data_IF_400927091374
#
_entry.id   IF_400927091374
#
_cell.length_a   1.000
_cell.length_b   1.000
_cell.length_c   1.000
_cell.angle_alpha   90.00
_cell.angle_beta   90.00
_cell.angle_gamma   90.00
#
_symmetry.space_group_name_H-M   'P 1'
#
loop_
_entity.id
_entity.type
_entity.pdbx_description
1 polymer ?
#
# COMPACT_ATOMS: atom_id res chain seq x y z
N UNK A 1 -13.03 10.71 -19.33
CA UNK A 1 -12.97 9.99 -18.24
C UNK A 1 -11.49 9.62 -17.88
N UNK A 2 -11.55 8.30 -19.07
CA UNK A 2 -10.06 7.61 -18.77
C UNK A 2 -8.66 8.08 -18.97
N UNK A 3 -8.33 8.91 -19.42
CA UNK A 3 -7.10 9.50 -19.60
C UNK A 3 -7.11 10.11 -18.32
N UNK A 4 -7.89 10.97 -18.14
CA UNK A 4 -7.46 11.24 -16.30
C UNK A 4 -6.72 10.45 -15.33
N UNK A 5 -8.16 9.57 -15.18
CA UNK A 5 -7.86 7.92 -14.53
C UNK A 5 -6.62 8.11 -14.80
N UNK A 6 -5.73 7.94 -15.77
CA UNK A 6 -4.39 7.09 -16.36
C UNK A 6 -3.43 8.38 -15.69
N UNK A 7 -3.65 9.45 -16.01
CA UNK A 7 -2.78 10.79 -15.26
C UNK A 7 -3.05 10.95 -13.51
N UNK A 8 -3.95 10.91 -13.28
CA UNK A 8 -3.97 10.38 -11.62
C UNK A 8 -3.53 9.11 -11.06
N UNK A 9 -3.41 7.95 -12.25
CA UNK A 9 -2.20 7.12 -11.70
C UNK A 9 -1.25 7.11 -11.31
N UNK A 10 -0.66 7.78 -12.14
CA UNK A 10 0.73 8.15 -11.80
C UNK A 10 1.22 9.00 -10.22
N UNK A 11 0.03 9.34 -9.48
CA UNK A 11 0.04 9.68 -8.11
C UNK A 11 0.45 8.35 -7.36
N UNK A 12 -0.48 7.48 -7.26
CA UNK A 12 -0.11 6.19 -6.50
C UNK A 12 0.93 4.99 -7.26
N UNK A 13 1.68 5.53 -8.46
CA UNK A 13 2.61 4.95 -8.73
C UNK A 13 3.92 5.84 -8.09
N UNK A 14 4.24 6.61 -7.99
CA UNK A 14 4.75 7.81 -7.23
C UNK A 14 4.80 7.64 -5.64
N UNK A 15 3.56 7.48 -5.09
CA UNK A 15 3.47 7.70 -3.82
C UNK A 15 3.52 6.37 -2.88
N UNK A 16 2.76 5.44 -3.63
CA UNK A 16 3.11 4.24 -3.20
C UNK A 16 4.32 3.22 -3.58
N UNK A 17 4.12 2.93 -5.17
CA UNK A 17 5.10 2.23 -5.70
C UNK A 17 6.25 2.59 -5.62
N UNK A 18 6.42 3.57 -5.90
CA UNK A 18 7.98 3.98 -5.46
C UNK A 18 8.63 4.66 -3.96
N UNK A 19 7.40 5.58 -3.47
CA UNK A 19 7.92 6.09 -2.69
C UNK A 19 7.37 5.14 -1.21
N UNK A 20 7.27 4.08 -1.01
CA UNK A 20 6.81 3.23 -0.11
C UNK A 20 7.17 1.28 -0.24
N UNK A 21 6.31 1.14 -1.64
CA UNK A 21 7.21 -0.40 -1.78
C UNK A 21 8.48 -0.27 -2.02
N UNK A 22 9.05 0.65 -2.86
CA UNK A 22 10.08 0.33 -3.70
C UNK A 22 11.39 -0.08 -2.27
N UNK A 23 11.06 0.59 -1.18
CA UNK A 23 12.28 0.09 -0.20
C UNK A 23 12.67 -0.93 0.18
N UNK A 24 11.50 -2.01 -0.28
CA UNK A 24 11.93 -3.11 -0.42
C UNK A 24 13.00 -3.64 -1.33
N UNK A 25 13.40 -2.87 -2.24
CA UNK A 25 14.15 -2.99 -2.85
C UNK A 25 15.78 -2.47 -3.26
N UNK A 26 15.72 -1.37 -1.76
CA UNK A 26 16.76 -0.79 -1.47
C UNK A 26 16.94 -0.89 -0.25
N UNK A 27 16.35 -1.93 0.52
CA UNK A 27 16.66 -2.91 1.62
C UNK A 27 17.91 -3.41 1.73
N UNK A 28 17.83 -4.58 0.81
CA UNK A 28 18.76 -5.22 0.91
C UNK A 28 20.72 -4.57 0.78
N UNK A 29 20.46 -3.43 0.17
CA UNK A 29 21.81 -2.54 -0.55
C UNK A 29 22.01 -1.86 1.43
N UNK A 30 20.79 -1.35 1.67
CA UNK A 30 20.84 -0.07 3.17
C UNK A 30 21.75 -1.31 4.08
N UNK A 31 20.66 -2.50 4.22
CA UNK A 31 21.40 -3.62 5.12
C UNK A 31 23.21 -3.82 4.88
N UNK A 32 23.66 -3.82 4.03
CA UNK A 32 24.84 -4.04 3.59
C UNK A 32 25.79 -3.03 3.66
N UNK A 33 25.21 -1.76 3.48
CA UNK A 33 26.12 -0.46 3.31
C UNK A 33 26.17 -0.41 4.87
N UNK A 34 24.85 0.00 5.46
CA UNK A 34 24.76 0.84 6.99
C UNK A 34 25.08 -0.18 7.99
N UNK A 35 24.85 -1.27 7.74
CA UNK A 35 24.78 -2.66 8.66
C UNK A 35 23.68 -2.72 9.05
N UNK A 36 22.57 -2.32 8.87
CA UNK A 36 21.45 -2.24 9.54
C UNK A 36 20.72 -4.48 10.24
N UNK A 37 20.27 -4.27 11.20
CA UNK A 37 19.73 -5.15 11.86
C UNK A 37 18.19 -5.08 11.29
N UNK A 38 18.10 -6.16 11.49
CA UNK A 38 16.34 -6.82 10.82
C UNK A 38 15.31 -5.79 11.60
N UNK A 39 15.73 -5.59 12.83
CA UNK A 39 14.69 -4.68 13.64
C UNK A 39 14.74 -3.40 13.27
N UNK A 40 15.69 -3.02 13.22
CA UNK A 40 16.23 -1.51 12.31
C UNK A 40 15.61 -1.12 10.69
N UNK A 41 15.68 -2.12 10.16
CA UNK A 41 14.99 -2.38 9.00
C UNK A 41 13.48 -2.74 8.91
N UNK A 42 12.68 -2.74 9.92
CA UNK A 42 11.58 -3.37 10.46
C UNK A 42 10.95 -1.50 11.03
N UNK A 43 11.73 -0.86 11.27
CA UNK A 43 11.48 0.63 12.06
C UNK A 43 11.30 1.40 10.86
N UNK A 44 11.84 1.20 10.12
CA UNK A 44 12.10 2.42 8.88
C UNK A 44 11.06 1.87 8.09
N UNK A 45 10.36 0.92 7.95
CA UNK A 45 9.27 0.19 7.59
C UNK A 45 8.07 0.97 7.80
N UNK A 46 8.20 0.95 10.03
CA UNK A 46 7.17 1.22 10.42
C UNK A 46 6.84 3.00 10.45
N UNK A 47 8.07 3.50 10.43
CA UNK A 47 8.14 4.97 10.19
C UNK A 47 7.44 5.11 8.65
N UNK A 48 7.44 4.66 7.81
CA UNK A 48 6.85 5.29 7.08
C UNK A 48 4.76 4.65 6.91
N UNK A 49 4.66 3.45 7.06
CA UNK A 49 3.75 3.44 7.72
C UNK A 49 2.67 4.05 8.87
N UNK A 50 3.29 4.52 9.86
CA UNK A 50 3.14 5.34 10.83
C UNK A 50 2.72 7.03 10.15
N UNK A 51 3.55 7.32 9.36
CA UNK A 51 3.40 8.25 8.68
C UNK A 51 2.05 7.88 7.85
N UNK A 52 1.61 7.54 6.71
CA UNK A 52 0.91 6.98 6.30
C UNK A 52 -0.37 7.32 6.90
N UNK A 53 -0.32 6.63 7.90
CA UNK A 53 -1.57 6.44 8.50
C UNK A 53 -1.63 7.87 8.99
N UNK A 54 -1.16 8.69 10.00
CA UNK A 54 -1.26 9.93 10.43
C UNK A 54 -1.38 11.21 9.07
N UNK A 55 -1.12 10.78 8.10
CA UNK A 55 -1.69 11.22 6.92
C UNK A 55 -2.90 11.32 6.12
N UNK A 56 -2.88 9.59 6.33
CA UNK A 56 -4.81 9.54 5.88
C UNK A 56 -5.61 10.06 6.94
N UNK A 57 -5.47 9.97 8.60
CA UNK A 57 -6.31 10.60 9.29
C UNK A 57 -6.38 12.08 9.20
N UNK A 58 -4.86 12.62 8.87
CA UNK A 58 -5.16 14.44 8.70
C UNK A 58 -5.58 14.76 7.14
N UNK A 59 -5.88 13.89 5.94
CA UNK A 59 -6.11 14.34 4.75
C UNK A 59 -7.54 15.13 4.69
N UNK A 60 -8.89 14.45 5.45
CA UNK A 60 -9.38 15.41 5.49
C UNK A 60 -9.41 16.44 5.77
N UNK A 61 -8.58 16.99 7.08
CA UNK A 61 -8.57 18.08 7.39
C UNK A 61 -7.71 19.30 6.64
N UNK A 62 -6.47 18.63 6.06
CA UNK A 62 -5.43 19.34 5.50
C UNK A 62 -5.66 19.34 3.99
N UNK A 63 -6.27 18.40 3.44
CA UNK A 63 -6.55 18.64 2.03
C UNK A 63 -8.09 19.80 1.95
N UNK A 64 -9.22 19.22 2.97
CA UNK A 64 -10.26 20.34 3.02
C UNK A 64 -9.63 21.61 2.98
N UNK A 65 -8.90 22.08 3.29
CA UNK A 65 -8.50 23.42 3.71
C UNK A 65 -7.27 23.96 2.72
N UNK A 66 -6.92 22.87 2.18
CA UNK A 66 -5.31 23.62 1.18
C UNK A 66 -6.31 23.85 -0.10
N UNK A 67 -7.16 22.22 -0.11
CA UNK A 67 -8.02 21.87 -1.48
C UNK A 67 -7.24 20.69 -1.79
N UNK A 68 -7.93 19.85 -2.24
CA UNK A 68 -7.45 18.52 -2.60
C UNK A 68 -6.72 18.45 -3.76
N UNK A 69 -6.66 19.57 -4.99
CA UNK A 69 -6.11 19.57 -6.40
C UNK A 69 -4.83 20.06 -6.26
N UNK A 70 -4.49 20.68 -4.96
CA UNK A 70 -3.23 21.92 -4.54
C UNK A 70 -2.50 20.81 -3.45
N UNK A 71 -3.39 20.26 -2.86
CA UNK A 71 -2.64 19.17 -1.83
C UNK A 71 -1.86 17.77 -2.16
N UNK A 72 -2.84 17.23 -3.43
CA UNK A 72 -2.37 15.90 -4.18
C UNK A 72 -1.20 15.98 -4.75
N UNK A 73 -1.49 17.25 -5.54
CA UNK A 73 0.03 17.52 -6.71
C UNK A 73 1.21 18.42 -5.68
N UNK A 74 0.90 19.06 -4.78
CA UNK A 74 1.90 19.19 -4.02
C UNK A 74 2.75 18.41 -3.13
N UNK A 75 2.00 17.51 -2.48
CA UNK A 75 2.43 16.18 -2.16
C UNK A 75 3.06 15.57 -3.19
N UNK A 76 2.70 15.20 -4.30
CA UNK A 76 3.43 14.61 -5.41
C UNK A 76 4.52 14.84 -5.66
N UNK A 77 4.49 15.90 -5.72
CA UNK A 77 5.65 16.89 -6.17
C UNK A 77 7.01 17.22 -5.05
N UNK A 78 6.25 16.81 -3.39
CA UNK A 78 7.08 17.12 -2.92
C UNK A 78 7.96 15.39 -2.27
N UNK A 79 7.48 14.75 -2.84
CA UNK A 79 7.80 13.12 -3.30
C UNK A 79 9.00 12.58 -3.61
N UNK A 80 9.24 13.35 -4.56
CA UNK A 80 10.33 13.31 -5.31
C UNK A 80 11.75 13.76 -4.67
N UNK A 81 11.63 15.11 -3.89
CA UNK A 81 12.78 15.45 -3.14
C UNK A 81 13.22 14.71 -1.58
N UNK A 82 12.20 14.43 -1.22
CA UNK A 82 12.09 13.59 0.16
C UNK A 82 12.58 12.57 0.08
N UNK A 83 12.24 11.43 -1.17
CA UNK A 83 12.70 10.41 -1.70
C UNK A 83 14.54 10.22 -1.92
N UNK A 84 14.98 11.48 -2.67
CA UNK A 84 15.92 11.28 -2.80
C UNK A 84 17.10 11.69 -1.58
N UNK A 85 16.39 12.11 -0.69
CA UNK A 85 17.39 12.78 0.37
C UNK A 85 17.17 11.31 1.49
N UNK A 86 16.54 10.49 1.42
CA UNK A 86 16.61 9.24 2.03
C UNK A 86 17.71 8.12 1.96
N UNK A 87 18.51 8.76 1.69
CA UNK A 87 19.60 7.49 1.18
C UNK A 87 21.02 8.41 2.23
N UNK A 88 20.72 9.54 3.02
CA UNK A 88 21.78 10.22 3.84
C UNK A 88 22.39 9.17 5.12
N UNK A 89 21.31 8.60 5.60
CA UNK A 89 21.88 8.23 6.59
C UNK A 89 20.26 7.29 7.43
N UNK A 90 21.02 6.67 8.83
CA UNK A 90 19.51 5.97 9.04
C UNK A 90 18.86 6.95 9.79
N UNK A 91 19.28 7.63 10.73
CA UNK A 91 18.24 8.61 11.42
C UNK A 91 17.46 9.68 10.11
N UNK A 92 18.13 10.26 9.60
CA UNK A 92 17.31 10.74 8.68
C UNK A 92 16.63 9.98 7.57
N UNK A 93 16.76 9.25 7.12
CA UNK A 93 16.02 8.16 6.48
C UNK A 93 14.56 8.03 7.68
N UNK A 94 14.90 7.58 8.89
CA UNK A 94 13.61 7.48 9.92
C UNK A 94 12.45 8.48 9.85
N UNK A 95 13.15 9.55 9.51
CA UNK A 95 12.20 11.03 9.69
C UNK A 95 11.98 11.23 8.06
N UNK A 96 12.49 10.99 7.12
CA UNK A 96 12.24 11.06 5.56
C UNK A 96 10.98 9.79 5.36
N UNK A 97 11.69 9.02 5.69
CA UNK A 97 10.29 7.56 5.53
C UNK A 97 8.94 8.11 6.41
N UNK A 98 8.87 8.18 7.35
CA UNK A 98 7.42 9.38 7.73
C UNK A 98 7.03 10.19 7.07
N UNK A 99 8.04 11.22 6.73
CA UNK A 99 7.34 12.16 5.46
C UNK A 99 6.99 11.49 4.37
N UNK A 100 7.41 10.69 3.41
CA UNK A 100 7.16 10.04 2.71
C UNK A 100 5.56 9.26 2.77
N UNK A 101 5.61 8.81 4.09
CA UNK A 101 4.23 8.24 4.39
C UNK A 101 3.17 9.04 4.12
N UNK A 102 3.61 10.14 5.04
CA UNK A 102 2.61 11.38 5.11
C UNK A 102 2.11 11.54 3.71
N UNK A 103 2.98 12.01 3.16
CA UNK A 103 2.44 12.40 1.63
C UNK A 103 2.14 11.38 0.78
N UNK A 104 2.41 10.24 1.35
CA UNK A 104 2.01 9.44 -0.01
C UNK A 104 0.42 9.10 0.62
N UNK A 105 -0.33 8.80 1.68
CA UNK A 105 -1.61 9.03 2.07
C UNK A 105 -1.93 10.10 1.54
N UNK A 106 -1.82 11.49 1.08
CA UNK A 106 -2.21 12.57 1.02
C UNK A 106 -2.54 12.53 -0.48
N UNK A 107 -1.45 11.87 -1.45
CA UNK A 107 -1.59 11.53 -2.49
C UNK A 107 -2.75 10.44 -3.10
N UNK A 108 -2.54 9.51 -2.16
CA UNK A 108 -3.47 8.09 -2.67
C UNK A 108 -5.13 8.06 -1.94
N UNK A 109 -5.24 9.18 -1.04
CA UNK A 109 -6.48 9.85 -0.75
C UNK A 109 -7.12 10.58 -1.73
N UNK A 110 -6.39 11.93 -2.21
CA UNK A 110 -6.69 13.15 -2.35
C UNK A 110 -6.84 12.51 -4.06
N UNK A 111 -5.93 11.88 -4.66
CA UNK A 111 -6.29 11.64 -6.08
C UNK A 111 -7.72 10.53 -6.38
N UNK A 112 -8.21 9.82 -5.14
CA UNK A 112 -9.08 9.09 -5.04
C UNK A 112 -10.17 10.14 -5.07
N UNK A 113 -10.43 11.10 -4.13
CA UNK A 113 -11.21 11.60 -3.86
C UNK A 113 -11.75 12.79 -5.11
N UNK A 114 -10.23 13.04 -5.50
CA UNK A 114 -10.80 14.18 -6.84
C UNK A 114 -11.06 13.33 -8.11
N UNK A 115 -10.65 11.87 -8.35
CA UNK A 115 -11.07 10.99 -9.14
C UNK A 115 -13.15 10.89 -8.93
N UNK A 116 -13.18 10.54 -7.77
CA UNK A 116 -14.65 10.21 -7.54
C UNK A 116 -15.42 11.59 -7.58
N UNK A 117 -14.93 12.68 -7.74
CA UNK A 117 -15.94 14.26 -8.07
C UNK A 117 -15.66 14.32 -9.74
N UNK A 118 -15.12 13.49 -10.13
CA UNK A 118 -15.24 13.26 -11.86
C UNK A 118 -16.16 12.38 -12.36
N UNK A 119 -17.16 11.57 -11.33
CA UNK A 119 -18.05 10.54 -11.53
C UNK A 119 -17.80 9.16 -10.40
N UNK A 120 -18.88 8.61 -10.49
CA UNK A 120 -18.42 7.07 -9.69
C UNK A 120 -18.16 6.06 -10.31
N UNK A 121 -16.66 6.04 -11.33
CA UNK A 121 -16.56 4.72 -12.35
C UNK A 121 -15.97 4.01 -11.38
N UNK A 122 -15.83 2.66 -11.28
CA UNK A 122 -15.41 1.27 -10.41
C UNK A 122 -14.11 1.17 -11.69
N UNK A 123 -13.79 1.35 -12.83
CA UNK A 123 -13.04 0.99 -13.91
C UNK A 123 -12.12 2.55 -13.77
N UNK A 124 -12.51 3.42 -13.40
CA UNK A 124 -11.24 4.35 -13.49
C UNK A 124 -10.74 5.10 -11.74
N UNK A 125 -11.55 3.99 -10.85
CA UNK A 125 -11.01 3.84 -9.70
C UNK A 125 -10.11 2.46 -9.74
N UNK A 126 -10.61 1.68 -10.03
CA UNK A 126 -9.18 0.58 -10.70
C UNK A 126 -8.11 0.77 -10.91
N UNK A 127 -8.26 1.94 -12.23
CA UNK A 127 -7.02 2.25 -12.86
C UNK A 127 -5.94 3.11 -12.08
N UNK A 128 -6.60 4.08 -11.47
CA UNK A 128 -6.06 4.80 -10.29
C UNK A 128 -5.77 3.88 -9.61
N UNK A 129 -5.79 2.90 -9.03
CA UNK A 129 -5.41 2.10 -8.00
C UNK A 129 -3.97 0.93 -8.66
N UNK A 130 -4.60 0.78 -9.35
CA UNK A 130 -3.37 0.20 -10.64
C UNK A 130 -1.92 0.69 -10.83
N UNK A 131 -2.01 1.74 -10.45
CA UNK A 131 -1.09 2.79 -10.78
C UNK A 131 0.18 2.09 -10.15
N UNK A 132 0.08 1.77 -8.52
CA UNK A 132 0.73 1.33 -7.94
C UNK A 132 1.53 0.01 -8.34
N UNK A 133 0.72 -0.97 -9.14
CA UNK A 133 1.37 -1.74 -10.18
C UNK A 133 2.75 -1.19 -11.15
N UNK A 134 1.98 -0.18 -11.43
CA UNK A 134 3.42 0.78 -12.29
C UNK A 134 4.54 1.14 -11.56
N UNK A 135 4.20 1.79 -10.62
CA UNK A 135 5.34 2.02 -9.71
C UNK A 135 6.39 0.65 -9.18
N UNK A 136 5.79 -0.28 -8.88
CA UNK A 136 6.57 -1.64 -8.59
C UNK A 136 7.37 -1.96 -10.27
N UNK A 137 6.64 -1.65 -11.18
CA UNK A 137 7.23 -2.13 -12.29
C UNK A 137 8.38 -1.50 -12.78
N UNK A 138 8.40 -0.29 -12.44
CA UNK A 138 9.42 0.80 -12.52
C UNK A 138 10.68 0.81 -11.77
N UNK A 139 10.17 0.24 -10.35
CA UNK A 139 11.46 0.18 -9.29
C UNK A 139 12.22 -0.24 -9.84
N UNK A 140 12.61 -1.90 -10.04
CA UNK A 140 13.48 -2.10 -10.39
C UNK A 140 14.32 -1.89 -11.47
N UNK A 141 13.58 -1.14 -12.76
CA UNK A 141 14.79 -0.39 -13.57
C UNK A 141 15.41 0.73 -13.33
N UNK A 142 14.62 1.27 -12.41
CA UNK A 142 15.28 2.67 -11.65
C UNK A 142 16.76 2.51 -10.74
N UNK A 143 16.73 0.83 -10.42
CA UNK A 143 17.93 0.20 -9.52
C UNK A 143 18.66 -0.46 -10.33
N UNK A 144 18.24 -0.66 -11.54
CA UNK A 144 19.45 -1.22 -12.20
C UNK A 144 20.43 -0.93 -11.83
N UNK A 145 22.13 -1.73 -11.65
CA UNK A 145 23.38 -1.41 -11.57
C UNK A 145 23.62 -0.50 -10.75
N UNK A 146 22.68 -0.31 -9.42
CA UNK A 146 22.62 0.38 -7.92
C UNK A 146 23.72 -0.40 -6.94
N UNK A 147 24.69 0.06 -6.62
CA UNK A 147 24.96 -0.79 -5.00
C UNK A 147 25.20 0.16 -4.03
N UNK A 148 25.17 1.52 -4.40
CA UNK A 148 24.98 2.25 -3.17
C UNK A 148 23.52 3.16 -2.84
N UNK A 149 23.03 2.99 -1.52
CA UNK A 149 21.73 3.39 -1.11
C UNK A 149 21.26 4.45 -1.30
N UNK A 150 22.14 5.66 -0.92
CA UNK A 150 22.09 7.17 -1.47
C UNK A 150 21.62 7.63 -3.36
N UNK A 151 22.19 6.43 -4.21
CA UNK A 151 22.31 6.61 -5.79
C UNK A 151 20.69 6.08 -5.64
N UNK A 152 20.36 4.91 -5.03
CA UNK A 152 18.97 4.31 -5.55
C UNK A 152 17.89 4.99 -5.00
N UNK A 153 17.75 5.61 -3.64
CA UNK A 153 16.91 6.55 -3.61
C UNK A 153 16.95 8.01 -4.05
N UNK A 154 18.00 8.61 -4.50
CA UNK A 154 18.39 9.34 -5.78
C UNK A 154 17.45 9.20 -7.10
N UNK A 155 17.78 8.13 -7.44
CA UNK A 155 16.83 7.05 -8.57
C UNK A 155 15.41 7.34 -8.60
N UNK A 156 14.94 6.59 -7.49
CA UNK A 156 13.90 6.77 -6.89
C UNK A 156 12.76 8.00 -7.36
N UNK A 157 13.70 9.01 -6.15
CA UNK A 157 13.23 10.15 -5.98
C UNK A 157 12.73 11.13 -7.58
N UNK A 158 13.96 10.92 -8.29
CA UNK A 158 13.82 11.58 -9.63
C UNK A 158 12.85 10.97 -10.90
N UNK A 159 12.55 9.45 -10.11
CA UNK A 159 11.81 8.95 -10.77
C UNK A 159 10.36 9.23 -10.49
N UNK A 160 9.80 9.42 -9.17
CA UNK A 160 8.67 9.87 -8.29
C UNK A 160 8.64 11.54 -8.56
N UNK A 161 8.94 12.47 -8.81
CA UNK A 161 9.40 13.52 -9.58
C UNK A 161 8.95 13.98 -11.32
N UNK A 162 9.61 13.03 -11.98
CA UNK A 162 8.94 12.49 -13.20
C UNK A 162 7.73 12.68 -13.35
N UNK A 163 7.51 11.37 -12.56
CA UNK A 163 5.64 10.67 -12.64
C UNK A 163 4.60 11.77 -12.25
N UNK A 164 5.36 13.02 -10.82
CA UNK A 164 4.48 14.42 -10.55
C UNK A 164 4.74 15.21 -11.94
N UNK A 165 5.51 15.64 -12.61
CA UNK A 165 5.59 16.38 -13.65
C UNK A 165 4.77 15.89 -14.93
N UNK A 166 4.67 14.50 -15.22
CA UNK A 166 3.77 14.19 -16.32
C UNK A 166 2.26 14.19 -15.68
N UNK A 167 2.21 14.25 -14.15
CA UNK A 167 0.35 14.25 -13.90
C UNK A 167 0.01 15.56 -13.57
N UNK A 168 0.94 16.51 -14.28
CA UNK A 168 0.32 17.82 -13.48
C UNK A 168 -0.54 18.37 -15.31
N UNK A 169 -0.13 17.94 -16.21
CA UNK A 169 -1.73 18.13 -17.41
C UNK A 169 -2.74 17.57 -17.04
N UNK A 170 -3.04 17.06 -15.80
CA UNK A 170 -4.60 16.87 -15.53
C UNK A 170 -5.72 18.00 -14.18
N UNK A 171 -4.31 18.55 -14.00
CA UNK A 171 -4.96 19.61 -12.88
C UNK A 171 -6.00 20.51 -13.34
N UNK A 172 -5.61 21.00 -14.28
CA UNK A 172 -7.14 21.97 -14.47
C UNK A 172 -8.31 21.65 -15.15
N UNK A 173 -8.20 20.06 -15.42
CA UNK A 173 -9.47 19.28 -15.54
C UNK A 173 -9.99 18.58 -14.80
N UNK A 174 -9.80 18.99 -13.14
CA UNK A 174 -10.18 18.49 -11.73
C UNK A 174 -10.89 19.08 -11.38
N UNK A 175 -11.91 18.52 -10.36
CA UNK A 175 -12.83 19.72 -9.83
C UNK A 175 -12.94 19.25 -8.21
N UNK A 176 -12.89 20.11 -7.19
CA UNK A 176 -12.56 20.06 -5.76
C UNK A 176 -13.93 19.00 -5.42
N UNK A 177 -13.57 18.15 -4.29
CA UNK A 177 -14.81 16.64 -4.18
C UNK A 177 -15.53 17.86 -2.58
N UNK A 178 -16.85 17.21 -3.03
CA UNK A 178 -17.90 18.19 -2.20
C UNK A 178 -17.07 17.65 -0.58
N UNK A 179 -17.51 18.48 0.13
CA UNK A 179 -17.16 18.50 1.88
C UNK A 179 -17.33 17.17 2.38
N UNK A 180 -16.30 16.11 2.72
CA UNK A 180 -17.23 14.92 3.92
C UNK A 180 -18.43 15.16 4.80
N UNK A 181 -19.38 13.41 4.28
CA UNK A 181 -20.21 13.87 5.23
C UNK A 181 -19.63 12.70 6.66
N UNK A 182 -20.14 13.59 7.89
CA UNK A 182 -19.82 12.88 8.86
C UNK A 182 -21.47 11.81 9.00
N UNK A 183 -20.56 10.76 9.38
CA UNK A 183 -21.72 9.43 9.02
C UNK A 183 -22.14 8.88 10.26
N UNK A 184 -23.14 8.89 10.49
CA UNK A 184 -23.93 7.99 12.21
C UNK A 184 -23.97 6.55 11.90
N UNK A 185 -24.27 5.89 12.58
CA UNK A 185 -24.74 4.47 12.20
C UNK A 185 -24.00 3.21 13.31
N UNK A 186 -24.36 2.37 13.70
CA UNK A 186 -23.68 1.17 14.72
C UNK A 186 -23.17 0.59 13.86
N UNK A 187 -21.76 0.19 14.14
CA UNK A 187 -20.50 -0.76 13.26
C UNK A 187 -20.52 -2.42 14.32
N UNK A 188 -21.42 -2.45 15.08
CA UNK A 188 -21.15 -4.14 15.86
C UNK A 188 -21.39 -5.30 14.73
N UNK A 189 -21.98 -4.86 13.73
CA UNK A 189 -22.38 -6.45 12.86
C UNK A 189 -20.99 -6.09 11.97
N UNK A 190 -19.97 -5.36 11.87
CA UNK A 190 -18.88 -5.34 11.35
C UNK A 190 -17.67 -5.41 11.89
N UNK A 191 -17.11 -5.52 13.22
CA UNK A 191 -16.64 -5.38 14.03
C UNK A 191 -15.55 -6.32 13.78
N UNK A 192 -15.68 -7.59 13.34
CA UNK A 192 -14.77 -9.08 13.13
C UNK A 192 -13.97 -8.47 11.73
N UNK A 193 -14.47 -7.56 10.83
CA UNK A 193 -13.91 -7.15 9.54
C UNK A 193 -13.10 -6.15 9.25
N UNK A 194 -13.54 -5.28 10.57
CA UNK A 194 -12.22 -4.28 10.78
C UNK A 194 -10.89 -5.24 11.48
N UNK A 195 -11.27 -5.81 12.43
CA UNK A 195 -9.94 -6.72 13.10
C UNK A 195 -9.71 -7.18 11.75
N UNK A 196 -10.20 -8.15 11.33
CA UNK A 196 -9.32 -8.87 10.05
C UNK A 196 -8.79 -7.63 9.03
N UNK A 197 -9.55 -6.79 8.97
CA UNK A 197 -8.75 -5.52 7.93
C UNK A 197 -7.49 -4.96 8.43
N UNK A 198 -7.19 -5.00 9.91
CA UNK A 198 -6.41 -4.10 10.81
C UNK A 198 -4.92 -5.51 10.73
N UNK A 199 -5.58 -6.65 11.04
CA UNK A 199 -4.36 -7.83 11.19
C UNK A 199 -3.83 -7.82 9.39
N UNK A 200 -4.40 -7.97 8.38
CA UNK A 200 -3.88 -8.37 7.24
C UNK A 200 -3.24 -6.88 6.59
N UNK A 201 -3.50 -5.42 6.95
CA UNK A 201 -2.49 -4.51 7.02
C UNK A 201 -1.36 -4.78 7.63
N UNK A 202 -0.99 -5.41 8.96
CA UNK A 202 0.17 -5.99 9.21
C UNK A 202 0.69 -7.14 8.74
N UNK A 203 0.00 -7.71 8.04
CA UNK A 203 0.75 -8.93 7.38
C UNK A 203 0.97 -8.94 6.10
N UNK A 204 -0.05 -8.18 5.48
CA UNK A 204 0.98 -7.66 3.99
C UNK A 204 2.31 -7.08 3.91
N UNK A 205 1.91 -5.89 4.72
CA UNK A 205 3.16 -5.34 4.83
C UNK A 205 4.14 -5.15 5.16
N UNK A 206 3.86 -6.58 5.96
CA UNK A 206 5.26 -6.96 6.48
C UNK A 206 6.28 -7.84 5.86
N UNK A 207 5.28 -8.88 4.84
CA UNK A 207 5.84 -9.40 4.17
C UNK A 207 6.95 -8.46 3.03
N UNK A 208 6.05 -7.21 2.83
CA UNK A 208 6.83 -6.64 1.36
C UNK A 208 8.32 -6.09 1.73
N UNK A 209 8.94 -5.58 2.88
CA UNK A 209 10.42 -5.29 2.71
C UNK A 209 10.86 -6.40 2.85
N UNK A 210 10.81 -7.77 3.74
CA UNK A 210 11.53 -8.79 3.88
C UNK A 210 11.86 -9.83 3.13
N UNK A 211 10.77 -9.79 1.84
CA UNK A 211 10.62 -10.65 1.02
C UNK A 211 12.54 -10.80 0.30
N UNK A 212 12.82 -9.45 -0.22
CA UNK A 212 13.79 -9.16 -1.42
C UNK A 212 14.91 -9.81 -0.50
N UNK A 213 15.05 -9.55 0.83
CA UNK A 213 16.12 -9.79 1.61
C UNK A 213 16.08 -11.57 1.71
N UNK A 214 15.12 -12.48 1.74
CA UNK A 214 15.02 -13.84 2.17
C UNK A 214 15.27 -14.41 0.45
N UNK A 215 14.82 -13.90 -0.90
CA UNK A 215 14.88 -14.56 -2.00
C UNK A 215 15.98 -13.93 -2.61
N UNK A 216 16.46 -13.14 -3.02
CA UNK A 216 17.48 -12.40 -3.70
C UNK A 216 17.38 -12.20 -5.10
N UNK A 217 16.34 -12.52 -6.04
CA UNK A 217 15.29 -12.01 -7.28
C UNK A 217 14.39 -10.77 -7.01
N UNK A 218 15.03 -10.04 -6.49
CA UNK A 218 13.90 -8.87 -6.66
C UNK A 218 13.77 -8.45 -7.80
N UNK A 219 13.95 -8.54 -8.82
CA UNK A 219 13.97 -7.89 -9.96
C UNK A 219 12.33 -8.67 -10.24
N UNK A 220 12.43 -10.06 -10.35
CA UNK A 220 11.37 -10.88 -10.87
C UNK A 220 10.31 -10.66 -9.96
N UNK A 221 10.50 -10.88 -8.80
CA UNK A 221 9.58 -10.24 -7.78
C UNK A 221 8.73 -9.22 -7.64
N UNK A 222 9.33 -8.01 -7.86
CA UNK A 222 8.70 -6.75 -8.13
C UNK A 222 7.70 -6.73 -9.40
N UNK A 223 8.54 -7.44 -10.33
CA UNK A 223 8.26 -7.54 -11.51
C UNK A 223 6.44 -8.33 -11.88
N UNK A 224 6.62 -9.32 -10.72
CA UNK A 224 5.29 -10.11 -10.87
C UNK A 224 4.50 -9.92 -10.38
N UNK A 225 4.86 -9.15 -8.81
CA UNK A 225 4.18 -8.22 -8.04
C UNK A 225 3.26 -7.17 -8.71
N UNK A 226 4.18 -6.25 -9.51
CA UNK A 226 3.47 -4.91 -10.52
C UNK A 226 2.53 -6.15 -11.08
N UNK A 227 2.75 -6.92 -11.75
CA UNK A 227 2.09 -7.37 -13.00
C UNK A 227 0.53 -7.76 -12.26
N UNK A 228 0.56 -8.40 -11.12
CA UNK A 228 -0.43 -9.19 -10.57
C UNK A 228 -1.30 -7.28 -9.96
N UNK A 229 -0.59 -6.62 -9.48
CA UNK A 229 -1.18 -6.08 -8.56
C UNK A 229 -2.17 -4.85 -10.32
N UNK A 230 -1.27 -4.83 -11.43
CA UNK A 230 -2.10 -4.44 -12.30
C UNK A 230 -3.61 -4.76 -12.61
N UNK A 231 -3.44 -6.43 -12.79
CA UNK A 231 -4.90 -7.32 -13.07
C UNK A 231 -5.83 -7.06 -11.53
N UNK A 232 -5.18 -7.01 -10.41
CA UNK A 232 -6.08 -7.06 -9.33
C UNK A 232 -7.61 -6.64 -9.40
N UNK A 233 -7.83 -5.27 -10.19
CA UNK A 233 -9.34 -4.66 -9.58
C UNK A 233 -9.69 -5.16 -11.02
N UNK A 234 -8.83 -5.38 -12.15
CA UNK A 234 -9.87 -6.83 -13.47
C UNK A 234 -10.54 -8.24 -12.57
N UNK A 235 -10.16 -8.82 -11.95
CA UNK A 235 -9.86 -9.44 -11.61
C UNK A 235 -11.09 -9.96 -9.99
N UNK A 236 -10.55 -9.19 -9.12
CA UNK A 236 -11.58 -9.18 -8.05
C UNK A 236 -12.72 -8.41 -7.82
N UNK A 237 -12.98 -7.52 -8.71
CA UNK A 237 -13.96 -6.80 -8.95
C UNK A 237 -15.38 -7.42 -9.51
N UNK A 238 -15.20 -7.86 -10.35
CA UNK A 238 -16.55 -9.11 -10.80
C UNK A 238 -16.58 -10.04 -10.04
N UNK A 239 -15.34 -10.92 -9.57
CA UNK A 239 -15.40 -12.17 -8.46
C UNK A 239 -16.15 -11.65 -7.10
N UNK A 240 -15.36 -10.60 -6.83
CA UNK A 240 -16.09 -9.90 -5.60
C UNK A 240 -17.95 -9.96 -5.77
N UNK A 241 -18.10 -9.48 -6.67
CA UNK A 241 -19.69 -8.78 -7.08
C UNK A 241 -20.44 -10.17 -7.15
N UNK A 242 -20.12 -11.24 -8.07
CA UNK A 242 -20.52 -12.62 -7.86
C UNK A 242 -20.86 -13.21 -6.49
N UNK A 243 -19.42 -13.45 -5.78
CA UNK A 243 -19.71 -14.40 -4.71
C UNK A 243 -20.48 -13.26 -3.22
N UNK A 244 -20.42 -11.94 -3.49
CA UNK A 244 -20.51 -11.13 -2.04
C UNK A 244 -19.22 -10.74 -1.64
N UNK A 245 -19.27 -9.56 -0.62
CA UNK A 245 -18.42 -8.88 -0.63
C UNK A 245 -17.39 -10.04 0.67
N UNK A 246 -18.19 -10.52 1.86
CA UNK A 246 -17.45 -11.13 2.94
C UNK A 246 -17.21 -12.56 2.13
N UNK A 247 -17.53 -13.61 1.25
CA UNK A 247 -16.96 -14.43 0.72
C UNK A 247 -15.72 -13.90 -0.28
N UNK A 248 -16.05 -12.99 -0.97
CA UNK A 248 -14.61 -12.72 -2.00
C UNK A 248 -13.38 -12.05 -0.94
N UNK A 249 -13.78 -11.34 0.58
CA UNK A 249 -12.76 -11.42 1.68
C UNK A 249 -12.05 -12.23 1.48
N UNK A 250 -12.65 -13.77 2.02
CA UNK A 250 -12.03 -14.82 2.69
C UNK A 250 -11.25 -15.45 1.36
N UNK A 251 -11.76 -15.52 0.26
CA UNK A 251 -10.79 -15.90 -1.02
C UNK A 251 -9.97 -15.09 -1.47
N UNK A 252 -9.71 -13.74 -1.49
CA UNK A 252 -8.65 -12.62 -1.41
C UNK A 252 -7.83 -12.93 -0.46
N UNK A 253 -8.27 -12.99 0.93
CA UNK A 253 -7.27 -13.31 2.05
C UNK A 253 -6.00 -14.72 1.81
N UNK A 254 -7.17 -15.39 1.26
CA UNK A 254 -6.42 -17.46 1.22
C UNK A 254 -5.50 -17.20 0.24
N UNK A 255 -5.84 -16.28 -0.62
CA UNK A 255 -4.70 -16.62 -1.78
C UNK A 255 -3.85 -15.38 -1.31
N UNK A 256 -3.69 -14.50 -0.74
CA UNK A 256 -2.51 -13.53 -0.66
C UNK A 256 -2.11 -14.35 1.02
N UNK A 257 -2.54 -15.27 1.56
CA UNK A 257 -1.90 -15.80 2.81
C UNK A 257 -1.09 -16.76 2.29
N UNK A 258 -1.73 -17.86 0.58
CA UNK A 258 -0.82 -19.20 0.29
C UNK A 258 0.25 -17.87 -0.65
N UNK A 259 0.06 -16.94 -1.00
CA UNK A 259 1.45 -15.98 -2.24
C UNK A 259 2.05 -15.48 -0.75
N UNK A 260 1.95 -15.34 0.75
CA UNK A 260 3.13 -14.86 1.25
C UNK A 260 3.43 -15.85 2.39
N UNK A 261 3.08 -17.15 1.98
CA UNK A 261 3.95 -18.50 2.58
C UNK A 261 5.41 -18.77 1.94
N UNK A 262 6.68 -18.79 3.24
CA UNK A 262 7.90 -18.90 3.19
C UNK A 262 8.41 -20.14 2.10
N UNK A 263 7.82 -21.10 1.89
CA UNK A 263 8.16 -22.22 1.10
C UNK A 263 7.89 -21.89 -0.30
N UNK A 264 5.89 -21.39 -0.63
CA UNK A 264 5.94 -21.01 -1.96
C UNK A 264 7.18 -19.33 -2.41
N UNK A 265 7.54 -18.61 -1.31
CA UNK A 265 8.24 -17.64 -1.77
C UNK A 265 9.62 -18.30 -2.18
N UNK A 266 10.10 -18.89 -1.52
CA UNK A 266 11.57 -19.96 -1.63
C UNK A 266 12.17 -20.74 -3.09
N UNK A 267 10.79 -21.14 -2.82
CA UNK A 267 10.62 -22.20 -4.07
C UNK A 267 10.37 -22.09 -5.38
N UNK A 268 9.30 -21.52 -5.49
CA UNK A 268 8.47 -20.89 -6.08
C UNK A 268 7.71 -19.48 -6.58
N UNK A 269 8.58 -18.69 -6.62
CA UNK A 269 8.86 -16.84 -6.15
C UNK A 269 7.96 -16.72 -7.47
N UNK A 270 7.81 -17.06 -8.56
CA UNK A 270 7.13 -16.49 -9.39
C UNK A 270 5.76 -16.46 -9.21
N UNK A 271 5.52 -18.02 -8.83
CA UNK A 271 3.59 -18.06 -8.43
C UNK A 271 3.54 -17.28 -6.88
N UNK A 272 4.22 -17.24 -6.11
CA UNK A 272 4.03 -16.65 -4.77
C UNK A 272 3.91 -15.25 -5.20
N UNK A 273 5.13 -14.24 -5.83
CA UNK A 273 4.60 -12.95 -6.18
C UNK A 273 3.54 -12.17 -6.70
N UNK A 274 3.23 -13.23 -7.91
CA UNK A 274 2.13 -12.82 -8.82
C UNK A 274 0.71 -13.40 -7.96
N UNK A 275 0.30 -14.47 -7.31
CA UNK A 275 -0.90 -14.45 -6.22
C UNK A 275 -0.54 -13.24 -4.98
N UNK A 276 0.63 -13.21 -4.24
CA UNK A 276 0.98 -11.74 -3.44
C UNK A 276 0.11 -10.56 -4.38
N UNK A 277 1.19 -10.04 -5.47
CA UNK A 277 0.65 -9.13 -6.17
C UNK A 277 -1.36 -8.50 -6.33
N UNK A 278 -1.56 -9.96 -7.11
CA UNK A 278 -2.78 -10.03 -7.28
C UNK A 278 -3.94 -10.00 -6.67
N UNK A 279 -3.60 -10.14 -5.22
CA UNK A 279 -4.27 -10.43 -3.85
C UNK A 279 -4.37 -9.19 -3.06
N UNK A 280 -3.21 -8.48 -2.69
CA UNK A 280 -2.50 -7.41 -1.85
C UNK A 280 -4.04 -6.31 -1.42
N UNK A 281 -4.01 -5.36 -3.43
CA UNK A 281 -4.91 -4.85 -3.46
C UNK A 281 -6.66 -4.98 -3.23
N UNK A 282 -6.84 -6.41 -3.25
CA UNK A 282 -7.97 -7.35 -3.71
C UNK A 282 -9.01 -6.76 -2.70
N UNK A 283 -8.09 -7.07 -1.36
CA UNK A 283 -8.70 -6.81 -0.08
C UNK A 283 -9.59 -5.66 0.34
N UNK A 284 -9.33 -4.34 -0.45
CA UNK A 284 -9.81 -3.10 -0.21
C UNK A 284 -10.98 -3.33 -1.27
N UNK A 285 -10.94 -3.72 -2.18
CA UNK A 285 -12.54 -4.47 -2.75
C UNK A 285 -13.83 -4.48 -1.91
N UNK A 286 -12.92 -6.21 -1.43
CA UNK A 286 -13.93 -6.67 -0.68
C UNK A 286 -14.33 -6.83 0.14
N UNK A 287 -13.54 -5.95 1.46
CA UNK A 287 -13.38 -4.95 2.64
C UNK A 287 -15.05 -4.17 2.41
N UNK A 288 -14.43 -3.25 1.15
CA UNK A 288 -15.80 -2.14 1.14
C UNK A 288 -17.42 -3.00 0.78
N UNK A 289 -16.97 -4.41 -0.35
CA UNK A 289 -18.56 -4.77 -0.70
C UNK A 289 -18.81 -5.04 0.56
N UNK A 290 -18.41 -5.84 1.45
CA UNK A 290 -18.72 -6.39 3.26
C UNK A 290 -19.27 -5.67 3.73
N UNK A 291 -18.53 -4.57 3.83
CA UNK A 291 -19.57 -2.70 4.53
C UNK A 291 -21.10 -2.62 3.81
N UNK A 292 -20.68 -2.63 2.64
CA UNK A 292 -22.24 -2.74 1.88
C UNK A 292 -23.21 -2.97 2.01
N UNK A 293 -22.54 -4.69 2.02
CA UNK A 293 -23.88 -5.60 1.99
C UNK A 293 -24.75 -5.42 3.88
N UNK A 294 -24.17 -5.38 4.45
CA UNK A 294 -24.18 -5.54 5.95
C UNK A 294 -24.92 -4.00 6.75
N UNK A 295 -23.92 -3.46 6.17
CA UNK A 295 -24.41 -1.71 7.24
C UNK A 295 -25.26 -0.97 5.99
N UNK A 296 -26.19 -0.22 6.48
CA UNK A 296 -27.18 1.21 5.94
C UNK A 296 -26.09 2.23 5.66
N UNK A 297 -26.51 2.79 4.68
CA UNK A 297 -25.84 3.78 3.71
C UNK A 297 -25.39 4.78 4.49
N UNK A 298 -26.04 5.23 5.35
CA UNK A 298 -25.38 6.36 6.74
C UNK A 298 -24.82 5.86 7.37
N UNK A 299 -24.30 4.61 7.67
CA UNK A 299 -22.83 4.26 8.00
C UNK A 299 -21.49 3.88 7.46
N UNK A 300 -21.74 3.80 5.74
CA UNK A 300 -20.78 3.57 5.26
C UNK A 300 -19.78 4.73 5.41
N UNK A 301 -19.59 5.87 5.75
CA UNK A 301 -18.15 6.78 5.89
C UNK A 301 -17.57 6.43 7.06
N UNK A 302 -18.40 6.00 8.15
CA UNK A 302 -17.69 5.87 9.25
C UNK A 302 -17.22 4.36 9.31
N UNK A 303 -17.31 3.50 8.59
CA UNK A 303 -17.11 2.51 8.36
C UNK A 303 -15.85 2.26 7.81
N UNK A 304 -16.00 2.80 6.76
CA UNK A 304 -14.95 3.24 5.61
C UNK A 304 -13.42 4.30 6.81
N UNK A 305 -13.32 5.04 7.52
CA UNK A 305 -12.85 5.54 8.49
C UNK A 305 -12.33 4.44 9.34
N UNK A 306 -13.09 4.31 9.87
CA UNK A 306 -12.57 3.20 10.95
C UNK A 306 -11.87 2.10 10.27
N UNK A 307 -12.17 1.32 8.89
CA UNK A 307 -11.65 0.44 8.32
C UNK A 307 -10.28 0.95 7.94
N UNK A 308 -10.15 2.49 7.40
CA UNK A 308 -8.72 2.58 7.48
C UNK A 308 -8.15 2.79 8.49
N UNK A 309 -8.54 3.27 9.15
CA UNK A 309 -7.83 3.36 10.86
C UNK A 309 -7.13 2.08 11.30
N UNK A 310 -7.75 1.34 11.11
CA UNK A 310 -7.43 -0.15 11.78
C UNK A 310 -6.49 -1.08 10.29
N UNK A 311 -6.67 -0.72 9.37
CA UNK A 311 -5.69 -0.73 8.06
C UNK A 311 -4.15 0.01 8.79
N UNK A 312 -4.17 0.89 8.82
CA UNK A 312 -3.47 1.93 8.71
C UNK A 312 -2.67 1.61 10.40
N UNK A 313 -3.18 1.05 11.24
CA UNK A 313 -2.42 0.73 12.48
C UNK A 313 -1.96 -0.66 12.22
N UNK A 314 -2.28 -1.60 11.66
CA UNK A 314 -1.52 -2.48 11.24
C UNK A 314 -0.59 -2.50 10.32
N UNK A 315 -0.59 -1.52 9.49
CA UNK A 315 0.75 -1.30 8.80
C UNK A 315 1.97 -0.90 9.34
N UNK A 316 1.28 0.13 10.46
CA UNK A 316 2.31 1.10 11.18
C UNK A 316 2.71 -0.10 11.97
N UNK A 317 2.76 -1.11 12.48
CA UNK A 317 3.01 -1.97 13.28
C UNK A 317 3.61 -3.31 12.75
N UNK A 318 3.00 -3.29 11.44
CA UNK A 318 3.59 -4.88 10.99
C UNK A 318 4.92 -5.15 10.26
N UNK A 319 5.55 -4.14 9.82
CA UNK A 319 7.13 -4.38 9.46
C UNK A 319 8.09 -4.17 10.69
N UNK A 320 7.70 -3.43 11.55
CA UNK A 320 8.13 -3.68 12.92
C UNK A 320 7.96 -5.24 13.72
N UNK A 321 7.00 -5.70 13.87
CA UNK A 321 6.83 -6.88 14.36
C UNK A 321 7.24 -8.53 13.30
N UNK A 322 7.27 -7.83 12.20
CA UNK A 322 8.24 -8.72 11.54
C UNK A 322 9.67 -8.68 11.59
N UNK A 323 10.30 -7.62 11.47
CA UNK A 323 11.75 -7.39 11.64
C UNK A 323 12.46 -8.36 13.19
N UNK A 324 11.40 -7.73 14.18
CA UNK A 324 11.81 -8.34 15.39
C UNK A 324 11.87 -10.09 15.05
N UNK A 325 10.80 -10.28 14.62
CA UNK A 325 10.48 -11.83 14.26
C UNK A 325 11.61 -12.24 13.42
N UNK A 326 11.99 -11.41 12.12
CA UNK A 326 13.66 -11.84 11.42
C UNK A 326 14.53 -11.86 12.61
N UNK A 327 14.87 -10.84 13.52
CA UNK A 327 16.25 -10.34 14.47
C UNK A 327 15.97 -11.76 15.03
N UNK A 328 14.94 -12.35 15.68
CA UNK A 328 14.39 -13.86 16.77
C UNK A 328 15.29 -14.99 16.27
N UNK A 329 14.87 -15.18 14.74
CA UNK A 329 15.79 -16.02 13.84
C UNK A 329 16.85 -15.69 12.96
N UNK A 330 17.52 -14.85 13.24
CA UNK A 330 18.39 -14.39 12.27
C UNK A 330 18.44 -14.54 11.07
N UNK A 331 17.30 -14.01 10.66
CA UNK A 331 16.87 -14.51 9.14
C UNK A 331 15.86 -13.92 8.61
N UNK A 332 15.69 -13.13 6.76
CA UNK A 332 13.88 -12.20 6.60
C UNK A 332 13.15 -13.65 6.76
N UNK A 333 13.46 -14.90 6.64
CA UNK A 333 12.67 -15.67 6.46
C UNK A 333 11.48 -15.77 7.80
N UNK A 334 11.87 -15.58 9.00
CA UNK A 334 11.42 -14.97 10.37
C UNK A 334 10.34 -14.12 10.30
N UNK A 335 10.39 -13.16 9.60
CA UNK A 335 9.24 -11.97 8.89
C UNK A 335 8.36 -12.70 8.07
N UNK A 336 8.92 -13.23 7.07
CA UNK A 336 7.93 -13.65 6.05
C UNK A 336 6.75 -15.20 7.30
N UNK A 337 7.64 -15.45 7.72
CA UNK A 337 6.72 -16.43 8.57
C UNK A 337 5.47 -15.84 9.65
N UNK A 338 6.11 -14.69 10.14
CA UNK A 338 5.28 -13.27 11.39
C UNK A 338 3.76 -12.82 10.28
N UNK A 339 4.51 -12.83 9.20
CA UNK A 339 3.67 -12.08 8.31
C UNK A 339 1.98 -12.85 7.53
N UNK A 340 2.68 -14.21 7.10
CA UNK A 340 2.07 -15.28 6.71
C UNK A 340 1.05 -16.10 8.17
N UNK A 341 1.37 -15.76 9.53
CA UNK A 341 0.57 -15.87 10.69
C UNK A 341 -0.22 -14.59 11.05
N UNK A 342 -0.05 -13.31 10.54
CA UNK A 342 -0.78 -12.43 10.71
C UNK A 342 -1.77 -12.68 9.71
N UNK A 343 -1.76 -12.75 8.27
CA UNK A 343 -2.55 -13.37 7.23
C UNK A 343 -3.61 -14.21 7.47
N UNK A 344 -2.74 -15.06 8.50
CA UNK A 344 -3.72 -16.52 8.64
C UNK A 344 -4.54 -16.26 9.93
N UNK A 345 -4.60 -15.19 10.83
CA UNK A 345 -5.06 -14.92 11.57
C UNK A 345 -6.82 -13.88 10.97
N UNK A 346 -6.19 -12.85 10.50
CA UNK A 346 -6.77 -11.87 9.14
C UNK A 346 -7.91 -12.90 8.72
N UNK A 347 -7.49 -13.60 7.61
CA UNK A 347 -8.57 -14.92 7.21
C UNK A 347 -9.22 -15.97 8.22
N UNK A 348 -9.09 -16.06 9.05
CA UNK A 348 -9.66 -16.86 10.57
C UNK A 348 -10.76 -15.77 10.70
N UNK A 349 -10.27 -14.98 11.13
CA UNK A 349 -11.49 -14.34 11.42
C UNK A 349 -12.47 -13.51 11.06
N UNK A 350 -11.81 -13.18 9.46
CA UNK A 350 -12.86 -13.04 8.40
C UNK A 350 -14.11 -14.34 8.23
N UNK A 351 -13.22 -15.36 8.34
CA UNK A 351 -13.95 -16.48 8.02
C UNK A 351 -14.81 -16.48 9.28
N UNK A 352 -14.62 -16.64 10.50
CA UNK A 352 -15.39 -16.86 11.73
C UNK A 352 -16.27 -15.68 11.79
N UNK A 353 -16.52 -14.40 10.92
CA UNK A 353 -17.22 -13.60 10.96
C UNK A 353 -18.29 -13.37 10.49
N UNK A 354 -19.81 -13.82 11.61
CA UNK A 354 -21.04 -13.94 11.41
C UNK A 354 -21.71 -12.93 10.69
N UNK A 355 -22.91 -13.07 9.59
CA UNK A 355 -23.36 -12.02 9.29
C UNK A 355 -24.12 -11.18 9.92
#
# INVERSE_FOLDING_TARGET
MAARALLLALGPAAGLGLGRFAYALVLPLMQAVWGLSYAEAGFLGSANTLGYFLGALSSPLVLGRVGYRLGFYGALLLQGPVLALTGTGYLPALLLRFVQGVLGAWIFVGGAALLMALGRSGRALGAYYGGVGLGLLLGPWLLLAVQDPAVAWARLGLGAGALGLFALPALPLLQEPPPPVRGKGDLGPVRALLWAYGLYGAGYIGYMPFVTTAVGDWALLFGLLGVGALFTGLFWGPWVERVGGRRGLVHVLFLLFLGSLPPLALHLLPLSAFLFGLSFLGVITAITQAFRAVLPPPAWPRAMGLSTAAFALGQALGPGLSGLAAEAVGSGVGALWASAGLLLLALGVAWLSRP
#
